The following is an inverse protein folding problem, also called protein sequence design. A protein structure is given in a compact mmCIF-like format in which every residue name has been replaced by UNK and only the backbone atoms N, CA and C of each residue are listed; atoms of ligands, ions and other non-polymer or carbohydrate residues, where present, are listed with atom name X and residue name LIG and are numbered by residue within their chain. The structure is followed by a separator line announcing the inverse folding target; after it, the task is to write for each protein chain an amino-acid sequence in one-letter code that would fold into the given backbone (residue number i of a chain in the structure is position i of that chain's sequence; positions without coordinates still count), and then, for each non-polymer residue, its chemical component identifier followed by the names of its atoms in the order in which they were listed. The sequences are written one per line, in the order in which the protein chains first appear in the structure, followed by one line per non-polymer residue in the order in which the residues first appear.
data_IF_457819873854
#
_entry.id   IF_457819873854
#
_cell.length_a   1.000
_cell.length_b   1.000
_cell.length_c   1.000
_cell.angle_alpha   90.00
_cell.angle_beta   90.00
_cell.angle_gamma   90.00
#
_symmetry.space_group_name_H-M   'P 1'
#
loop_
_entity.id
_entity.type
_entity.pdbx_description
1 polymer ?
#
# COMPACT_ATOMS: atom_id res chain seq x y z
N UNK A 1 40.08 76.70 -15.37
CA UNK A 1 41.23 75.27 -15.88
C UNK A 1 41.16 75.30 -14.37
N UNK A 2 40.79 74.24 -13.03
CA UNK A 2 40.84 73.61 -11.99
C UNK A 2 41.05 72.30 -11.95
N UNK A 3 42.18 71.76 -11.22
CA UNK A 3 43.24 70.89 -11.76
C UNK A 3 42.68 69.36 -10.93
N UNK A 4 42.00 68.37 -11.49
CA UNK A 4 41.16 67.14 -10.66
C UNK A 4 42.59 66.72 -10.24
N UNK A 5 42.41 66.30 -8.60
CA UNK A 5 43.41 65.45 -7.88
C UNK A 5 41.92 63.84 -7.27
N UNK A 6 42.43 63.18 -8.07
CA UNK A 6 41.69 61.56 -7.45
C UNK A 6 42.53 61.17 -5.85
N UNK A 7 40.99 61.28 -5.05
CA UNK A 7 40.80 60.70 -3.71
C UNK A 7 41.31 59.39 -3.70
N UNK A 8 41.70 58.88 -2.47
CA UNK A 8 41.92 57.30 -2.24
C UNK A 8 41.30 56.31 -2.34
N UNK A 9 41.11 54.81 -2.70
CA UNK A 9 39.67 53.95 -3.23
C UNK A 9 39.91 53.51 -1.60
N UNK A 10 38.32 53.15 -1.03
CA UNK A 10 38.01 52.40 -0.01
C UNK A 10 38.17 51.31 -0.04
N UNK A 11 38.56 50.58 1.19
CA UNK A 11 38.62 49.27 1.09
C UNK A 11 37.08 49.11 1.24
N UNK A 12 36.74 47.70 0.43
CA UNK A 12 35.75 47.24 0.40
C UNK A 12 36.40 45.58 1.56
N UNK A 13 36.10 45.47 3.25
CA UNK A 13 35.95 45.01 3.48
C UNK A 13 34.86 44.78 4.49
N UNK A 14 33.62 43.72 3.93
CA UNK A 14 32.50 43.99 5.32
C UNK A 14 31.30 43.58 3.99
N UNK A 15 31.39 42.17 3.39
CA UNK A 15 29.89 41.34 3.60
C UNK A 15 29.49 40.07 3.13
N UNK A 16 30.82 39.61 3.19
CA UNK A 16 30.95 38.21 2.18
C UNK A 16 30.35 37.31 3.57
N UNK A 17 30.14 37.69 4.51
CA UNK A 17 30.35 36.76 6.22
C UNK A 17 28.86 36.76 6.13
N UNK A 18 28.13 37.75 6.05
CA UNK A 18 26.32 37.66 6.20
C UNK A 18 25.64 37.00 5.36
N UNK A 19 25.79 37.18 3.88
CA UNK A 19 25.38 36.46 2.41
C UNK A 19 25.41 35.06 3.05
N UNK A 20 26.76 34.58 3.41
CA UNK A 20 27.08 32.93 3.68
C UNK A 20 27.13 32.60 4.78
N UNK A 21 26.39 33.44 6.30
CA UNK A 21 25.73 32.65 7.04
C UNK A 21 24.32 32.31 6.66
N UNK A 22 23.37 33.51 6.12
CA UNK A 22 22.39 33.27 5.63
C UNK A 22 21.61 32.47 4.57
N UNK A 23 22.98 32.18 3.52
CA UNK A 23 22.78 30.61 2.83
C UNK A 23 23.06 29.32 3.48
N UNK A 24 23.85 29.01 4.59
CA UNK A 24 23.89 28.02 5.18
C UNK A 24 23.26 27.67 6.09
N UNK A 25 22.32 28.70 6.95
CA UNK A 25 21.11 28.35 8.22
C UNK A 25 20.01 28.10 7.27
N UNK A 26 19.96 28.39 5.92
CA UNK A 26 18.73 27.98 5.32
C UNK A 26 19.15 26.87 5.02
N UNK A 27 20.50 26.12 4.24
CA UNK A 27 20.71 25.44 3.62
C UNK A 27 20.64 23.96 4.93
N UNK A 28 21.11 24.31 6.03
CA UNK A 28 20.88 23.29 7.31
C UNK A 28 19.96 23.52 7.91
N UNK A 29 19.03 23.65 7.65
CA UNK A 29 17.37 23.75 7.99
C UNK A 29 16.89 22.69 6.94
N UNK A 30 17.27 22.96 5.83
CA UNK A 30 16.12 22.21 4.65
C UNK A 30 17.39 20.52 5.05
N UNK A 31 18.24 20.64 4.98
CA UNK A 31 19.19 19.17 5.61
C UNK A 31 18.89 19.04 6.87
N UNK A 32 18.31 19.52 7.98
CA UNK A 32 17.97 18.99 9.21
C UNK A 32 16.28 18.47 9.50
N UNK A 33 16.05 18.81 7.75
CA UNK A 33 14.46 18.52 7.50
C UNK A 33 14.31 17.42 7.03
N UNK A 34 14.97 16.89 6.17
CA UNK A 34 15.10 15.68 4.90
C UNK A 34 15.93 14.49 6.13
N UNK A 35 16.73 15.02 6.85
CA UNK A 35 17.52 13.66 7.94
C UNK A 35 16.34 13.68 9.11
N UNK A 36 15.37 14.52 9.47
CA UNK A 36 14.13 14.38 10.03
C UNK A 36 13.08 13.83 9.36
N UNK A 37 12.43 13.83 8.31
CA UNK A 37 11.66 12.98 7.91
C UNK A 37 12.28 11.68 7.34
N UNK A 38 13.71 11.71 6.68
CA UNK A 38 14.14 9.96 6.72
C UNK A 38 14.34 9.30 7.89
N UNK A 39 14.60 10.05 9.13
CA UNK A 39 15.23 9.64 10.38
C UNK A 39 13.11 8.82 10.85
N UNK A 40 12.67 9.41 10.34
CA UNK A 40 10.94 9.22 11.07
C UNK A 40 10.43 8.60 10.34
N UNK A 41 10.33 8.42 9.14
CA UNK A 41 9.66 7.29 8.62
C UNK A 41 10.34 5.74 8.22
N UNK A 42 11.83 6.19 8.66
CA UNK A 42 12.68 4.74 9.20
C UNK A 42 11.86 4.10 10.00
N UNK A 43 11.53 4.74 11.10
CA UNK A 43 10.76 4.05 12.30
C UNK A 43 10.03 3.21 11.62
N UNK A 44 8.89 4.06 11.36
CA UNK A 44 7.39 3.35 10.62
C UNK A 44 7.89 1.82 9.82
N UNK A 45 9.30 2.14 9.05
CA UNK A 45 9.46 1.11 8.25
C UNK A 45 10.14 -0.06 9.12
N UNK A 46 11.16 0.61 9.90
CA UNK A 46 11.68 -0.33 10.89
C UNK A 46 10.43 -0.91 11.98
N UNK A 47 9.55 -0.34 12.56
CA UNK A 47 8.93 -1.21 13.65
C UNK A 47 7.88 -2.20 12.43
N UNK A 48 7.44 -2.37 11.32
CA UNK A 48 6.83 -3.03 10.50
C UNK A 48 7.76 -4.41 10.15
N UNK A 49 9.11 -3.97 10.20
CA UNK A 49 9.82 -4.97 9.37
C UNK A 49 10.10 -5.71 10.82
N UNK A 50 10.53 -5.22 11.71
CA UNK A 50 10.42 -5.81 13.06
C UNK A 50 9.46 -6.62 13.85
N UNK A 51 8.10 -6.08 13.54
CA UNK A 51 6.98 -7.17 14.12
C UNK A 51 6.95 -8.21 13.09
N UNK A 52 7.33 -8.05 11.77
CA UNK A 52 6.96 -8.82 10.70
C UNK A 52 7.89 -10.19 10.71
N UNK A 53 9.51 -9.84 11.49
CA UNK A 53 10.29 -11.06 12.00
C UNK A 53 9.86 -11.51 13.08
N UNK A 54 9.48 -10.83 14.52
CA UNK A 54 9.02 -11.45 15.23
C UNK A 54 7.77 -12.63 15.02
N UNK A 55 6.60 -11.94 13.95
CA UNK A 55 5.93 -13.44 13.79
C UNK A 55 6.37 -14.62 13.12
N UNK A 56 7.49 -14.28 12.31
CA UNK A 56 7.70 -15.11 11.36
C UNK A 56 8.61 -16.46 12.08
N UNK A 57 9.16 -15.44 13.55
CA UNK A 57 10.32 -16.71 14.48
C UNK A 57 9.28 -17.13 15.63
N UNK A 58 7.51 -16.67 15.27
CA UNK A 58 6.84 -17.54 15.77
C UNK A 58 6.01 -18.23 15.23
N UNK A 59 6.15 -18.36 14.10
CA UNK A 59 5.41 -19.80 12.81
C UNK A 59 6.76 -20.62 12.74
N UNK A 60 8.08 -20.05 12.97
CA UNK A 60 8.84 -20.54 12.87
C UNK A 60 9.69 -21.71 14.32
N UNK A 61 8.98 -21.34 15.46
CA UNK A 61 9.40 -21.46 16.89
C UNK A 61 9.51 -23.74 16.97
N UNK A 62 9.91 -24.44 16.09
CA UNK A 62 10.79 -25.67 16.70
C UNK A 62 11.70 -25.74 15.89
N UNK A 63 12.95 -24.95 15.41
CA UNK A 63 14.28 -24.95 15.07
C UNK A 63 15.17 -25.50 16.28
N UNK A 64 15.02 -26.67 17.11
CA UNK A 64 16.00 -26.87 17.72
C UNK A 64 17.34 -26.53 17.07
N UNK A 65 17.96 -25.75 18.71
CA UNK A 65 19.22 -26.16 18.58
C UNK A 65 20.58 -26.64 18.50
N UNK A 66 20.19 -27.86 17.85
CA UNK A 66 20.68 -29.22 18.03
C UNK A 66 20.92 -29.97 15.88
N UNK A 67 20.51 -28.97 15.03
CA UNK A 67 21.28 -29.09 13.67
C UNK A 67 22.42 -28.68 13.14
N UNK A 68 23.31 -28.80 13.49
CA UNK A 68 25.00 -28.18 12.88
C UNK A 68 25.77 -28.95 14.25
N UNK A 69 26.03 -30.16 13.29
CA UNK A 69 27.27 -30.98 13.47
C UNK A 69 27.20 -32.06 12.43
N UNK A 70 27.99 -32.09 11.03
CA UNK A 70 29.01 -33.39 11.03
C UNK A 70 29.47 -33.42 9.59
N UNK A 71 30.27 -32.68 8.99
CA UNK A 71 30.78 -33.03 7.30
C UNK A 71 31.59 -32.77 7.27
N UNK A 72 32.85 -33.45 8.47
CA UNK A 72 34.48 -33.07 8.08
C UNK A 72 35.03 -34.37 8.09
N UNK A 73 35.81 -34.96 6.91
CA UNK A 73 35.60 -36.72 6.91
C UNK A 73 36.08 -36.66 5.61
N UNK A 74 37.29 -36.44 5.22
CA UNK A 74 38.47 -36.17 3.80
C UNK A 74 38.82 -37.49 3.28
N UNK A 75 38.77 -37.59 2.17
CA UNK A 75 39.46 -38.34 1.21
C UNK A 75 40.38 -37.38 0.02
N UNK A 76 41.62 -37.89 -0.35
CA UNK A 76 42.72 -37.56 -1.26
C UNK A 76 42.50 -38.14 -2.42
N UNK A 77 42.45 -37.80 -3.69
CA UNK A 77 43.47 -37.50 -4.44
C UNK A 77 43.27 -37.19 -6.41
N UNK A 78 43.91 -36.49 -6.66
CA UNK A 78 44.83 -36.28 -7.86
C UNK A 78 43.31 -36.22 -9.02
N UNK A 79 43.15 -34.83 -9.88
CA UNK A 79 43.94 -34.73 -11.21
C UNK A 79 43.09 -35.18 -12.16
N UNK A 80 42.38 -34.20 -12.93
CA UNK A 80 42.53 -34.17 -14.27
C UNK A 80 41.97 -32.79 -14.37
N UNK A 81 42.52 -31.74 -15.42
CA UNK A 81 41.74 -30.91 -16.25
C UNK A 81 41.92 -31.09 -17.71
N UNK A 82 40.59 -30.77 -17.95
CA UNK A 82 40.44 -30.50 -19.41
C UNK A 82 39.49 -29.32 -19.97
N UNK A 83 40.57 -28.33 -20.53
CA UNK A 83 40.16 -27.25 -20.93
C UNK A 83 38.63 -27.46 -22.03
N UNK A 84 38.15 -26.50 -21.65
CA UNK A 84 36.68 -26.15 -23.36
C UNK A 84 36.49 -24.82 -22.75
N UNK A 85 36.54 -24.39 -24.48
CA UNK A 85 36.60 -22.94 -24.50
C UNK A 85 35.33 -22.26 -24.53
N UNK A 86 35.25 -21.10 -24.49
CA UNK A 86 33.86 -20.55 -24.77
C UNK A 86 33.43 -20.18 -26.02
N UNK A 87 32.48 -21.15 -26.27
CA UNK A 87 32.00 -20.87 -27.54
C UNK A 87 31.22 -19.27 -27.71
N UNK A 88 31.44 -18.57 -28.31
CA UNK A 88 30.93 -16.98 -28.78
C UNK A 88 29.45 -17.49 -29.57
N UNK A 89 28.44 -16.93 -29.20
CA UNK A 89 27.17 -17.08 -29.19
C UNK A 89 26.70 -15.27 -29.58
N UNK A 90 27.18 -14.83 -30.39
CA UNK A 90 26.09 -13.23 -30.81
C UNK A 90 24.78 -13.85 -30.29
N UNK A 91 24.03 -12.92 -29.59
CA UNK A 91 22.59 -12.58 -29.58
C UNK A 91 21.86 -11.68 -30.81
N UNK A 92 21.56 -12.44 -31.52
CA UNK A 92 20.60 -11.47 -32.52
C UNK A 92 19.49 -10.91 -32.04
N UNK A 93 19.60 -9.97 -31.35
CA UNK A 93 18.82 -8.93 -31.28
C UNK A 93 17.43 -8.75 -32.13
N UNK A 94 16.32 -10.17 -32.20
CA UNK A 94 15.32 -9.38 -32.64
C UNK A 94 14.50 -8.44 -31.43
N UNK A 95 14.49 -6.74 -31.97
CA UNK A 95 13.51 -6.38 -31.20
C UNK A 95 12.75 -6.33 -31.97
N UNK A 96 11.59 -6.93 -31.19
CA UNK A 96 10.51 -6.74 -31.40
C UNK A 96 10.00 -6.16 -30.74
N UNK A 97 9.47 -4.77 -31.08
CA UNK A 97 9.15 -3.13 -30.14
C UNK A 97 7.78 -4.15 -29.29
N UNK A 98 8.01 -4.66 -27.77
CA UNK A 98 6.74 -4.97 -27.65
C UNK A 98 6.17 -3.78 -26.92
N UNK A 99 5.32 -3.29 -27.00
CA UNK A 99 4.46 -2.00 -26.76
C UNK A 99 3.93 -2.68 -25.02
N UNK A 100 4.93 -1.97 -24.31
CA UNK A 100 5.00 -2.33 -23.27
C UNK A 100 3.42 -1.82 -22.53
N UNK A 101 2.61 -3.26 -22.24
CA UNK A 101 1.30 -2.43 -21.83
C UNK A 101 1.47 -1.23 -20.61
N UNK A 102 1.03 -0.03 -20.34
CA UNK A 102 1.50 0.93 -19.88
C UNK A 102 1.27 0.40 -18.46
N UNK A 103 2.00 0.33 -17.41
CA UNK A 103 1.18 -0.28 -15.85
C UNK A 103 0.38 0.56 -15.11
N UNK A 104 -0.42 0.46 -13.72
CA UNK A 104 -0.70 1.50 -12.79
C UNK A 104 -0.31 2.81 -13.14
N UNK A 105 0.87 2.91 -12.87
CA UNK A 105 1.46 3.76 -13.20
C UNK A 105 1.19 5.08 -13.74
N UNK A 106 0.92 4.96 -15.33
CA UNK A 106 0.68 5.54 -16.33
C UNK A 106 -0.37 6.41 -16.24
N UNK A 107 -1.23 6.06 -15.06
CA UNK A 107 -2.69 6.56 -14.90
C UNK A 107 -2.05 7.38 -13.89
N UNK A 108 -1.33 7.81 -13.25
CA UNK A 108 -1.12 8.67 -12.03
C UNK A 108 -1.14 10.45 -12.86
N UNK A 109 -0.36 10.42 -13.36
CA UNK A 109 -0.81 12.08 -13.67
C UNK A 109 -2.40 12.47 -14.42
N UNK A 110 -2.84 11.59 -15.19
CA UNK A 110 -4.32 11.46 -15.56
C UNK A 110 -5.21 11.18 -13.89
N UNK A 111 -5.02 11.75 -12.99
CA UNK A 111 -5.65 11.75 -11.95
C UNK A 111 -5.50 12.90 -11.22
N UNK A 112 -6.47 13.27 -10.01
CA UNK A 112 -6.67 14.31 -9.65
C UNK A 112 -4.85 14.67 -8.74
N UNK A 113 -4.91 15.79 -9.37
CA UNK A 113 -3.16 16.33 -8.78
C UNK A 113 -3.45 17.50 -7.70
N UNK A 114 -2.77 17.35 -6.48
CA UNK A 114 -2.77 18.52 -5.59
C UNK A 114 -4.49 18.65 -4.67
N UNK A 115 -4.56 17.33 -4.34
CA UNK A 115 -5.62 17.58 -3.86
C UNK A 115 -5.85 16.80 -2.37
N UNK A 116 -6.38 17.88 -1.09
CA UNK A 116 -6.07 16.84 0.16
C UNK A 116 -7.19 15.66 -0.44
N UNK A 117 -6.69 15.07 0.20
CA UNK A 117 -7.80 13.31 0.42
C UNK A 117 -8.41 13.39 2.04
N UNK A 118 -9.43 13.43 1.33
CA UNK A 118 -10.62 13.71 2.76
C UNK A 118 -10.16 12.27 3.46
N UNK A 119 -10.31 12.48 4.50
CA UNK A 119 -10.18 11.36 5.82
C UNK A 119 -11.28 10.56 6.19
N UNK A 120 -11.49 9.26 5.95
CA UNK A 120 -12.35 8.36 5.75
C UNK A 120 -12.41 7.70 7.28
N UNK A 121 -13.67 6.94 7.65
CA UNK A 121 -13.04 5.46 8.56
C UNK A 121 -12.60 4.55 8.40
N UNK A 122 -11.57 4.36 9.25
CA UNK A 122 -10.99 3.26 8.81
C UNK A 122 -12.02 1.47 9.03
N UNK A 123 -12.95 1.55 9.67
CA UNK A 123 -14.16 0.98 9.41
C UNK A 123 -13.87 -0.37 10.86
N UNK A 124 -14.50 -1.33 10.75
CA UNK A 124 -14.41 -2.18 11.83
C UNK A 124 -13.09 -3.55 11.37
N UNK A 125 -12.82 -3.48 10.88
CA UNK A 125 -12.05 -4.56 9.85
C UNK A 125 -10.38 -4.51 10.10
N UNK A 126 -9.65 -3.26 10.24
CA UNK A 126 -8.22 -3.07 10.29
C UNK A 126 -7.73 -3.41 12.22
N UNK A 127 -6.69 -4.17 11.29
CA UNK A 127 -5.47 -5.09 12.41
C UNK A 127 -4.26 -4.64 11.48
N UNK A 128 -3.42 -4.31 12.26
CA UNK A 128 -1.83 -4.65 11.06
C UNK A 128 -1.52 -5.75 10.98
N UNK A 129 -1.05 -6.31 9.72
CA UNK A 129 -1.27 -7.60 9.37
C UNK A 129 0.79 -8.13 9.34
N UNK A 130 1.54 -6.47 9.20
CA UNK A 130 2.71 -6.71 9.46
C UNK A 130 3.48 -6.99 8.03
N UNK A 131 3.05 -6.84 6.78
CA UNK A 131 3.37 -7.15 6.25
C UNK A 131 3.73 -6.26 4.86
N UNK A 132 5.18 -5.89 4.45
CA UNK A 132 5.43 -5.48 3.26
C UNK A 132 5.52 -6.60 1.62
N UNK A 133 4.12 -6.15 1.08
CA UNK A 133 4.60 -6.90 0.39
C UNK A 133 3.58 -6.53 -1.29
N UNK A 134 3.63 -6.49 -2.50
CA UNK A 134 3.08 -5.55 -3.47
C UNK A 134 1.89 -6.73 -3.87
N UNK A 135 2.14 -7.90 -4.27
CA UNK A 135 1.25 -8.63 -4.58
C UNK A 135 0.30 -9.32 -3.23
N UNK A 136 -1.06 -9.19 -3.22
CA UNK A 136 -2.54 -9.21 -2.12
C UNK A 136 -3.09 -10.25 -2.61
N UNK A 137 -2.89 -11.12 -3.71
CA UNK A 137 -4.01 -11.77 -3.85
C UNK A 137 -3.87 -12.86 -3.35
N UNK A 138 -3.25 -13.43 -2.57
CA UNK A 138 -2.33 -14.86 -2.31
C UNK A 138 -3.16 -16.09 -3.26
N UNK A 139 -4.61 -16.74 -2.42
CA UNK A 139 -5.71 -17.85 -3.28
C UNK A 139 -6.64 -17.38 -3.67
N UNK A 140 -6.66 -15.79 -3.68
CA UNK A 140 -8.34 -14.96 -3.15
C UNK A 140 -8.85 -14.97 -5.14
N UNK A 141 -9.75 -15.54 -5.39
CA UNK A 141 -10.44 -15.53 -6.61
C UNK A 141 -11.04 -14.17 -7.13
N UNK A 142 -10.50 -13.78 -8.19
CA UNK A 142 -11.20 -12.36 -8.69
C UNK A 142 -10.32 -12.00 -10.19
N UNK A 143 -10.97 -10.38 -10.15
CA UNK A 143 -10.54 -9.93 -11.55
C UNK A 143 -9.25 -9.32 -11.22
N UNK A 144 -7.68 -10.17 -11.80
CA UNK A 144 -6.90 -9.13 -11.42
C UNK A 144 -7.03 -7.53 -11.30
N UNK A 145 -6.35 -6.76 -10.54
CA UNK A 145 -6.43 -5.18 -10.21
C UNK A 145 -4.86 -4.56 -9.65
N UNK A 146 -4.23 -4.19 -10.88
CA UNK A 146 -2.83 -3.44 -10.21
C UNK A 146 -3.20 -1.73 -9.99
N UNK A 147 -3.07 -1.70 -8.30
CA UNK A 147 -3.12 -0.40 -8.00
C UNK A 147 -1.79 0.28 -8.18
N UNK A 148 -1.59 1.62 -7.70
CA UNK A 148 -0.83 2.31 -8.05
C UNK A 148 -1.40 3.57 -7.61
N UNK A 149 -0.54 3.97 -5.77
CA UNK A 149 -0.88 5.36 -5.41
C UNK A 149 0.41 5.83 -5.07
N UNK A 150 0.11 7.27 -5.48
CA UNK A 150 1.14 8.06 -5.03
C UNK A 150 0.99 9.28 -4.32
N UNK A 151 1.39 9.15 -3.28
CA UNK A 151 1.60 9.93 -1.95
C UNK A 151 1.84 11.68 -2.23
N UNK A 152 1.46 12.65 -1.98
CA UNK A 152 1.82 13.46 -1.89
C UNK A 152 1.46 14.89 -1.58
N UNK A 153 2.42 15.42 -0.98
CA UNK A 153 1.91 17.29 -0.18
C UNK A 153 0.89 17.46 -0.83
N UNK A 154 -0.16 17.87 -0.36
CA UNK A 154 -1.35 18.85 -0.52
C UNK A 154 -1.47 20.51 -0.99
N UNK A 155 -0.09 20.56 -0.08
CA UNK A 155 0.24 22.56 -0.37
C UNK A 155 1.16 22.38 -1.22
N UNK A 156 2.02 21.71 -1.35
CA UNK A 156 3.13 21.84 -2.17
C UNK A 156 3.30 21.16 -3.69
N UNK A 157 2.23 20.32 -3.53
CA UNK A 157 1.87 19.01 -4.84
C UNK A 157 3.45 18.35 -4.91
N UNK A 158 4.47 18.05 -3.87
CA UNK A 158 5.79 17.08 -4.23
C UNK A 158 5.13 15.93 -3.18
N UNK A 159 5.97 14.99 -4.62
CA UNK A 159 5.75 13.25 -3.89
C UNK A 159 6.49 12.90 -2.57
N UNK A 160 6.15 12.01 -1.48
CA UNK A 160 6.48 11.82 -0.34
C UNK A 160 6.78 10.51 -0.93
N UNK A 161 8.39 10.63 -0.67
CA UNK A 161 8.89 9.38 -0.55
C UNK A 161 8.93 8.73 0.87
N UNK A 162 9.30 7.29 1.05
CA UNK A 162 9.03 6.33 1.77
C UNK A 162 8.22 6.30 2.66
N UNK A 163 7.13 6.87 2.36
CA UNK A 163 5.59 6.61 3.40
C UNK A 163 5.45 5.00 3.04
N UNK A 164 4.79 4.78 4.07
CA UNK A 164 3.89 3.26 3.89
C UNK A 164 2.77 3.72 3.82
N UNK A 165 2.15 2.97 2.68
CA UNK A 165 1.09 2.69 2.56
C UNK A 165 0.50 1.50 2.39
N UNK A 166 -0.80 1.57 3.32
CA UNK A 166 -1.39 -0.02 3.52
C UNK A 166 -2.95 0.45 2.98
N UNK A 167 -3.29 -0.79 2.13
CA UNK A 167 -4.41 -1.20 1.61
C UNK A 167 -5.45 -2.45 2.19
N UNK A 168 -6.23 -2.74 2.51
CA UNK A 168 -7.14 -3.43 2.94
C UNK A 168 -8.53 -3.78 2.22
N UNK A 169 -9.17 -4.71 1.78
CA UNK A 169 -10.25 -5.14 1.07
C UNK A 169 -11.06 -6.44 1.30
N UNK A 170 -12.21 -6.67 1.07
CA UNK A 170 -12.98 -7.44 0.87
C UNK A 170 -12.88 -8.15 -0.52
N UNK A 171 -12.58 -9.60 -0.45
CA UNK A 171 -12.64 -10.70 -1.88
C UNK A 171 -14.21 -10.40 -2.23
N UNK A 172 -14.16 -11.07 -3.59
CA UNK A 172 -15.27 -10.53 -4.65
C UNK A 172 -16.59 -11.28 -3.59
N UNK A 173 -16.90 -11.91 -2.67
CA UNK A 173 -17.94 -12.35 -2.12
C UNK A 173 -17.90 -11.20 -1.26
N UNK A 174 -17.46 -10.19 -0.17
CA UNK A 174 -17.60 -9.49 0.37
C UNK A 174 -17.18 -10.00 1.89
N UNK A 175 -16.36 -10.55 1.82
CA UNK A 175 -15.53 -11.17 3.04
C UNK A 175 -14.15 -10.65 2.96
N UNK A 176 -14.25 -9.99 4.48
CA UNK A 176 -12.47 -9.62 5.11
C UNK A 176 -11.81 -10.33 5.43
N UNK A 177 -10.51 -10.64 5.25
CA UNK A 177 -9.46 -11.90 5.74
C UNK A 177 -9.36 -11.56 7.36
N UNK A 178 -9.28 -11.81 8.33
CA UNK A 178 -9.17 -11.74 9.58
C UNK A 178 -10.65 -11.67 10.63
N UNK A 179 -11.55 -11.85 9.54
CA UNK A 179 -12.91 -11.63 10.26
C UNK A 179 -14.07 -12.50 9.25
N UNK A 180 -13.71 -13.47 8.56
CA UNK A 180 -14.60 -14.49 7.74
C UNK A 180 -15.98 -14.84 8.56
N UNK A 181 -16.22 -14.96 9.77
CA UNK A 181 -17.19 -15.60 10.64
C UNK A 181 -18.30 -13.84 10.63
N UNK A 182 -17.68 -13.24 10.80
CA UNK A 182 -18.23 -11.74 11.06
C UNK A 182 -19.17 -11.28 9.67
N UNK A 183 -18.08 -11.14 8.66
CA UNK A 183 -18.35 -11.14 7.33
C UNK A 183 -19.93 -11.66 6.74
N UNK A 184 -20.01 -13.00 7.04
CA UNK A 184 -21.01 -13.70 6.71
C UNK A 184 -21.93 -13.34 6.85
N UNK A 185 -21.84 -12.68 8.41
CA UNK A 185 -23.37 -12.40 9.12
C UNK A 185 -23.87 -11.33 8.82
N UNK A 186 -23.33 -10.07 7.98
CA UNK A 186 -23.73 -8.75 7.53
C UNK A 186 -24.26 -9.03 6.58
N UNK A 187 -24.80 -10.28 5.68
CA UNK A 187 -25.46 -10.80 4.43
C UNK A 187 -24.44 -10.55 3.29
N UNK A 188 -23.24 -10.86 3.48
CA UNK A 188 -22.10 -10.80 2.14
C UNK A 188 -22.11 -12.44 2.37
N UNK A 189 -22.84 -13.49 2.26
CA UNK A 189 -21.98 -14.81 2.24
C UNK A 189 -21.32 -14.76 0.63
N UNK A 190 -20.17 -15.72 0.74
CA UNK A 190 -19.42 -16.26 -0.18
C UNK A 190 -20.45 -16.82 -0.83
N UNK A 191 -19.81 -17.22 -2.36
CA UNK A 191 -20.73 -18.14 -3.32
C UNK A 191 -20.21 -19.57 -2.73
N UNK A 192 -21.32 -20.61 -2.68
CA UNK A 192 -21.31 -22.01 -2.08
C UNK A 192 -20.69 -22.40 -2.87
N UNK A 193 -19.17 -22.40 -3.16
CA UNK A 193 -18.25 -23.37 -3.89
C UNK A 193 -17.90 -25.10 -3.04
N UNK A 194 -18.77 -25.38 -2.50
CA UNK A 194 -19.08 -27.20 -2.44
C UNK A 194 -18.22 -27.95 -1.15
N UNK A 195 -19.42 -28.22 -0.43
CA UNK A 195 -19.67 -29.41 0.81
C UNK A 195 -20.68 -29.83 1.60
N UNK A 196 -21.15 -30.69 1.67
CA UNK A 196 -22.95 -31.29 1.90
C UNK A 196 -22.98 -31.29 3.28
N UNK A 197 -23.58 -30.38 3.63
CA UNK A 197 -24.81 -31.02 4.99
C UNK A 197 -25.31 -30.08 6.01
N UNK A 198 -26.54 -29.78 6.04
CA UNK A 198 -27.65 -29.76 7.11
C UNK A 198 -28.16 -28.36 7.49
N UNK A 199 -29.07 -28.05 6.91
CA UNK A 199 -29.46 -26.97 7.61
C UNK A 199 -30.72 -27.11 8.55
N UNK A 200 -32.01 -26.56 8.84
CA UNK A 200 -32.35 -25.27 9.02
C UNK A 200 -32.42 -23.86 10.05
N UNK A 201 -32.69 -22.87 9.78
CA UNK A 201 -33.36 -21.87 10.34
C UNK A 201 -33.31 -21.61 11.70
N UNK A 202 -33.38 -20.02 11.93
CA UNK A 202 -34.58 -19.26 12.59
C UNK A 202 -33.72 -17.75 13.15
N UNK A 203 -34.17 -16.98 13.45
CA UNK A 203 -34.09 -16.00 14.11
C UNK A 203 -33.17 -14.49 13.47
N UNK A 204 -33.58 -13.67 13.49
CA UNK A 204 -33.37 -12.26 13.41
C UNK A 204 -33.10 -11.75 14.49
N UNK A 205 -31.68 -11.80 15.14
CA UNK A 205 -31.22 -10.96 16.22
C UNK A 205 -29.94 -10.09 16.16
N UNK A 206 -29.53 -9.13 16.25
CA UNK A 206 -28.84 -7.95 15.78
C UNK A 206 -27.37 -8.48 15.98
N UNK A 207 -26.48 -7.86 14.86
CA UNK A 207 -24.99 -7.64 14.82
C UNK A 207 -24.42 -7.22 16.09
N UNK A 208 -24.28 -8.38 17.40
CA UNK A 208 -23.32 -8.01 18.23
C UNK A 208 -21.73 -8.93 18.09
N UNK A 209 -20.91 -8.77 17.36
CA UNK A 209 -19.97 -9.30 17.00
C UNK A 209 -19.04 -9.25 15.89
N UNK A 210 -18.70 -7.75 16.23
CA UNK A 210 -16.99 -7.50 16.40
C UNK A 210 -17.11 -6.84 17.91
N UNK A 211 -16.69 -6.62 19.02
CA UNK A 211 -16.39 -6.20 20.23
C UNK A 211 -14.86 -5.18 19.90
N UNK A 212 -15.25 -3.91 20.11
CA UNK A 212 -14.42 -2.74 19.76
C UNK A 212 -13.39 -3.00 20.87
N UNK A 213 -13.11 -4.19 21.04
CA UNK A 213 -11.94 -4.39 22.25
C UNK A 213 -10.54 -5.10 22.23
N UNK A 214 -10.03 -5.00 20.88
CA UNK A 214 -8.99 -5.34 20.77
C UNK A 214 -7.72 -4.18 21.25
N UNK A 215 -6.38 -5.11 21.18
CA UNK A 215 -5.78 -4.27 21.74
C UNK A 215 -5.49 -3.11 21.50
N UNK A 216 -5.04 -1.75 21.93
CA UNK A 216 -4.57 -0.18 21.55
C UNK A 216 -3.02 -1.10 20.57
N UNK A 217 -2.64 -0.25 20.14
CA UNK A 217 -1.49 -0.24 19.62
C UNK A 217 -1.09 0.40 20.81
N UNK A 218 0.61 -0.01 20.75
CA UNK A 218 1.44 0.74 21.79
C UNK A 218 1.72 2.10 21.20
N UNK A 219 1.07 2.65 20.12
CA UNK A 219 2.01 4.06 19.13
C UNK A 219 2.93 3.34 18.35
N UNK A 220 3.60 2.16 18.45
CA UNK A 220 4.78 1.41 17.75
C UNK A 220 4.30 1.88 16.07
N UNK A 221 3.11 1.99 15.43
CA UNK A 221 2.95 2.36 13.87
C UNK A 221 2.26 3.33 13.58
N UNK A 222 1.11 4.03 14.89
CA UNK A 222 0.48 5.31 14.75
C UNK A 222 -0.04 5.29 15.99
N UNK A 223 0.02 6.55 16.46
CA UNK A 223 -0.69 6.78 17.82
C UNK A 223 -2.63 6.99 17.75
N UNK A 224 -2.78 6.37 18.58
CA UNK A 224 -4.33 6.55 18.60
C UNK A 224 -5.19 5.37 17.60
N UNK A 225 -4.93 4.86 17.12
CA UNK A 225 -5.48 3.53 16.05
C UNK A 225 -5.67 2.34 16.58
N UNK A 226 -6.83 1.83 16.76
CA UNK A 226 -6.94 0.44 17.87
C UNK A 226 -7.40 -0.40 16.51
N UNK A 227 -6.57 -1.99 17.24
CA UNK A 227 -7.00 -3.10 15.96
C UNK A 227 -7.34 -3.69 16.50
N UNK A 228 -8.60 -4.09 15.67
CA UNK A 228 -9.91 -5.33 15.79
C UNK A 228 -9.31 -7.05 16.01
N UNK A 229 -9.81 -7.32 17.00
CA UNK A 229 -9.58 -8.50 16.98
C UNK A 229 -9.94 -9.23 16.35
N UNK A 230 -8.91 -9.93 15.60
CA UNK A 230 -9.10 -11.11 14.40
C UNK A 230 -10.68 -12.14 14.67
N UNK A 231 -11.23 -12.51 14.11
CA UNK A 231 -11.76 -14.15 14.33
C UNK A 231 -11.02 -15.29 13.73
N UNK A 232 -9.93 -15.02 12.97
CA UNK A 232 -9.31 -16.33 11.81
C UNK A 232 -7.66 -15.52 11.91
N UNK A 233 -7.24 -16.27 10.86
CA UNK A 233 -5.56 -15.67 11.33
C UNK A 233 -5.10 -15.47 9.20
N UNK A 234 -6.45 -15.48 8.67
CA UNK A 234 -6.53 -14.97 6.95
C UNK A 234 -5.86 -13.90 6.86
N UNK A 235 -5.09 -13.37 5.65
CA UNK A 235 -4.68 -11.33 5.53
C UNK A 235 -4.78 -11.70 4.19
N UNK A 236 -5.08 -12.42 3.15
CA UNK A 236 -5.23 -12.24 2.04
C UNK A 236 -5.90 -10.72 1.97
N UNK A 237 -5.47 -9.65 0.37
CA UNK A 237 -5.84 -8.72 0.28
C UNK A 237 -5.84 -8.03 1.10
N UNK A 238 -4.55 -7.64 2.11
CA UNK A 238 -4.36 -6.88 2.99
C UNK A 238 -2.97 -6.42 2.94
N UNK A 239 -2.25 -5.29 2.76
CA UNK A 239 -0.45 -5.23 2.95
C UNK A 239 -0.22 -3.65 2.80
N UNK A 240 1.28 -3.66 2.73
CA UNK A 240 1.80 -2.49 2.90
C UNK A 240 2.83 -2.20 1.91
N UNK A 241 3.21 -0.84 1.45
CA UNK A 241 4.46 -0.76 0.68
C UNK A 241 5.18 0.64 1.06
N UNK A 242 6.42 0.91 1.18
CA UNK A 242 6.80 1.85 1.50
C UNK A 242 6.83 2.75 -0.25
N UNK A 243 6.66 3.86 -0.43
CA UNK A 243 6.56 4.65 -1.57
C UNK A 243 7.93 5.11 -1.87
N UNK A 244 8.33 4.74 -3.40
CA UNK A 244 9.56 5.34 -3.58
C UNK A 244 9.82 6.52 -4.04
N UNK A 245 10.69 7.37 -4.43
CA UNK A 245 11.27 8.86 -4.76
C UNK A 245 10.39 9.20 -5.60
N UNK A 246 9.24 9.04 -6.02
CA UNK A 246 7.74 9.24 -6.87
C UNK A 246 6.84 9.27 -5.93
N UNK A 247 7.02 9.12 -4.77
CA UNK A 247 5.81 8.91 -3.91
C UNK A 247 5.23 7.64 -4.21
N UNK A 248 5.49 6.82 -5.11
CA UNK A 248 4.54 5.83 -5.43
C UNK A 248 4.91 4.46 -4.65
N UNK A 249 3.76 3.76 -4.38
CA UNK A 249 3.33 2.55 -3.76
C UNK A 249 2.59 1.99 -5.10
N UNK A 250 2.66 0.63 -5.32
CA UNK A 250 2.10 -0.39 -6.46
C UNK A 250 1.71 -1.23 -5.45
N UNK A 251 0.95 -1.74 -6.27
CA UNK A 251 0.33 -3.52 -5.45
C UNK A 251 -0.41 -4.10 -6.54
N UNK A 252 -0.49 -5.34 -6.73
CA UNK A 252 -1.76 -6.13 -7.24
C UNK A 252 -2.70 -7.02 -6.47
N UNK A 253 -3.80 -6.85 -6.73
CA UNK A 253 -4.78 -7.21 -5.97
C UNK A 253 -5.70 -8.37 -6.93
N UNK A 254 -7.27 -7.83 -6.70
CA UNK A 254 -8.14 -8.38 -6.92
C UNK A 254 -8.89 -6.84 -7.29
N UNK A 255 -10.06 -6.82 -8.01
CA UNK A 255 -10.89 -5.51 -7.85
C UNK A 255 -11.88 -5.97 -6.49
N UNK A 256 -12.16 -5.51 -5.84
CA UNK A 256 -12.85 -5.27 -4.54
C UNK A 256 -14.09 -5.88 -4.80
N UNK A 257 -14.53 -6.58 -4.02
CA UNK A 257 -16.27 -7.43 -3.25
C UNK A 257 -17.04 -6.28 -3.14
N UNK A 258 -18.01 -6.36 -3.03
CA UNK A 258 -19.42 -5.46 -2.37
C UNK A 258 -19.78 -6.08 -1.34
N UNK A 259 -20.46 -5.55 -0.08
CA UNK A 259 -21.19 -6.14 0.78
C UNK A 259 -22.65 -4.72 1.19
N UNK A 260 -23.39 -5.34 1.82
CA UNK A 260 -24.73 -4.42 2.14
C UNK A 260 -24.36 -3.41 2.81
N UNK A 261 -24.74 -1.87 2.43
CA UNK A 261 -25.23 -0.43 3.25
C UNK A 261 -23.63 0.02 2.76
N UNK A 262 -22.96 -0.54 2.19
CA UNK A 262 -21.71 -0.05 1.53
C UNK A 262 -21.24 0.28 -0.33
N UNK A 263 -20.92 1.22 -0.77
CA UNK A 263 -20.69 1.09 -1.97
C UNK A 263 -18.83 0.43 -2.20
N UNK A 264 -18.69 -0.29 -3.15
CA UNK A 264 -17.25 -1.04 -3.20
C UNK A 264 -16.37 0.35 -2.77
N UNK A 265 -14.99 -0.70 -2.27
CA UNK A 265 -14.30 0.71 -1.77
C UNK A 265 -13.19 -0.50 -1.42
N UNK A 266 -11.59 0.18 -1.24
CA UNK A 266 -10.70 -0.33 -0.61
C UNK A 266 -10.32 0.71 0.54
N UNK A 267 -10.08 0.33 1.63
CA UNK A 267 -9.10 1.29 2.62
C UNK A 267 -7.88 1.27 2.35
N UNK A 268 -7.41 2.38 2.65
CA UNK A 268 -6.41 2.85 2.59
C UNK A 268 -6.01 3.36 3.49
N UNK A 269 -4.48 3.60 4.61
CA UNK A 269 -4.07 3.91 5.44
C UNK A 269 -2.62 4.88 4.58
N UNK A 270 -2.10 5.70 4.78
CA UNK A 270 -1.04 6.62 4.58
C UNK A 270 -0.41 6.96 5.96
N UNK A 271 0.96 6.68 6.09
CA UNK A 271 1.48 7.26 7.27
C UNK A 271 2.99 7.78 6.80
N UNK A 272 2.96 9.13 6.72
CA UNK A 272 4.13 9.65 6.56
C UNK A 272 5.12 9.75 7.68
N UNK A 273 4.53 9.70 8.85
CA UNK A 273 5.36 9.23 10.07
C UNK A 273 4.52 9.28 11.35
N UNK A 274 4.76 8.92 12.60
CA UNK A 274 4.08 8.19 13.35
C UNK A 274 2.66 9.00 13.77
N UNK A 275 2.71 10.41 13.49
CA UNK A 275 1.54 11.00 13.49
C UNK A 275 0.90 11.82 12.91
N UNK A 276 1.46 12.09 11.52
CA UNK A 276 1.02 12.21 10.53
C UNK A 276 0.42 10.78 9.55
N UNK A 277 -1.08 10.28 9.79
CA UNK A 277 -1.30 9.63 9.05
C UNK A 277 -2.98 9.74 8.32
N UNK A 278 -2.74 9.36 7.53
CA UNK A 278 -3.86 10.00 6.65
C UNK A 278 -5.11 8.32 6.99
N UNK A 279 -6.02 8.27 7.73
CA UNK A 279 -7.03 7.04 6.69
C UNK A 279 -7.99 7.55 5.68
N UNK A 280 -8.30 6.76 5.30
CA UNK A 280 -9.06 7.28 3.74
C UNK A 280 -9.95 6.04 2.93
N UNK A 281 -10.37 6.01 1.73
CA UNK A 281 -10.91 5.03 1.62
C UNK A 281 -11.01 5.14 -0.02
N UNK A 282 -10.71 4.26 -1.11
CA UNK A 282 -10.89 4.42 -2.49
C UNK A 282 -12.37 3.74 -2.96
N UNK A 283 -12.48 4.59 -3.71
CA UNK A 283 -13.61 3.94 -4.87
C UNK A 283 -13.75 4.12 -6.11
N UNK A 284 -14.86 3.61 -6.64
CA UNK A 284 -14.74 3.03 -7.97
C UNK A 284 -15.97 4.14 -9.05
N UNK A 285 -15.92 4.20 -9.96
CA UNK A 285 -17.06 4.61 -10.73
C UNK A 285 -18.37 3.37 -11.01
N UNK A 286 -19.53 3.30 -11.35
CA UNK A 286 -20.74 2.42 -11.09
C UNK A 286 -20.57 1.65 -12.19
N UNK A 287 -19.60 2.44 -13.53
CA UNK A 287 -19.37 1.38 -14.62
C UNK A 287 -18.77 0.48 -15.04
N UNK A 288 -17.48 1.19 -13.80
CA UNK A 288 -16.48 0.41 -13.75
C UNK A 288 -17.12 -0.99 -12.85
N UNK A 289 -17.62 -0.85 -11.66
CA UNK A 289 -18.77 -1.55 -10.98
C UNK A 289 -19.30 -2.85 -12.07
N UNK A 290 -20.21 -2.00 -12.51
CA UNK A 290 -20.84 -3.32 -13.73
C UNK A 290 -20.41 -3.86 -14.41
N UNK A 291 -19.34 -3.38 -14.73
CA UNK A 291 -18.76 -4.21 -15.88
C UNK A 291 -17.67 -5.39 -15.10
N UNK A 292 -16.79 -5.54 -13.98
CA UNK A 292 -16.78 -6.25 -13.41
C UNK A 292 -18.10 -7.46 -12.76
N UNK A 293 -18.63 -6.66 -12.18
CA UNK A 293 -19.72 -7.38 -11.86
C UNK A 293 -20.44 -8.80 -12.23
N UNK A 294 -20.63 -8.25 -13.56
CA UNK A 294 -21.11 -8.97 -14.41
C UNK A 294 -20.25 -10.10 -15.11
N UNK A 295 -18.99 -10.53 -14.48
CA UNK A 295 -17.84 -11.34 -14.45
C UNK A 295 -17.59 -12.45 -13.38
N UNK A 296 -17.44 -13.82 -13.45
CA UNK A 296 -17.08 -14.64 -12.63
C UNK A 296 -15.72 -14.28 -11.92
N UNK A 297 -15.42 -14.06 -10.52
CA UNK A 297 -16.81 -14.63 -9.84
C UNK A 297 -17.70 -13.50 -8.74
N UNK A 298 -17.37 -12.69 -9.41
CA UNK A 298 -18.53 -11.73 -8.46
C UNK A 298 -20.12 -11.86 -8.98
N UNK A 299 -20.29 -12.38 -10.50
CA UNK A 299 -21.65 -12.84 -10.91
C UNK A 299 -22.27 -13.48 -9.87
N UNK A 300 -21.74 -14.50 -9.37
CA UNK A 300 -22.32 -15.46 -8.10
C UNK A 300 -23.12 -14.47 -6.94
N UNK A 301 -21.99 -13.67 -6.68
CA UNK A 301 -22.94 -12.59 -5.47
C UNK A 301 -23.57 -11.49 -5.92
N UNK A 302 -25.08 -11.59 -6.55
CA UNK A 302 -25.96 -11.35 -7.29
C UNK A 302 -26.52 -10.10 -6.33
N UNK A 303 -26.78 -9.35 -7.00
CA UNK A 303 -27.82 -7.83 -6.07
C UNK A 303 -26.87 -7.06 -5.85
N UNK A 304 -25.74 -6.49 -6.66
CA UNK A 304 -25.05 -5.21 -6.45
C UNK A 304 -25.71 -3.97 -6.76
N UNK A 305 -26.67 -4.32 -7.70
CA UNK A 305 -27.10 -2.74 -8.17
C UNK A 305 -28.43 -2.48 -7.38
N UNK A 306 -28.76 -3.20 -6.38
CA UNK A 306 -29.34 -3.18 -5.36
C UNK A 306 -28.91 -2.50 -3.63
N UNK A 307 -27.50 -2.63 -4.50
CA UNK A 307 -27.01 -2.13 -2.82
C UNK A 307 -26.29 -0.78 -2.94
N UNK A 308 -26.01 0.26 -1.91
CA UNK A 308 -25.58 1.25 -2.05
C UNK A 308 -24.62 1.90 -3.12
N UNK A 309 -25.39 2.96 -3.83
CA UNK A 309 -23.91 3.23 -5.12
C UNK A 309 -23.06 4.41 -4.46
N UNK A 310 -22.74 4.69 -5.45
CA UNK A 310 -21.29 6.04 -5.06
C UNK A 310 -22.13 7.53 -4.07
N UNK A 311 -23.55 7.85 -5.05
CA UNK A 311 -24.41 8.56 -4.56
C UNK A 311 -24.98 8.61 -3.42
N UNK A 312 -25.23 7.20 -2.92
CA UNK A 312 -25.92 7.02 -1.92
C UNK A 312 -25.10 6.60 -0.44
N UNK A 313 -23.69 6.62 -1.01
CA UNK A 313 -23.04 6.09 0.59
C UNK A 313 -22.54 7.20 1.06
N UNK A 314 -22.58 7.14 2.89
CA UNK A 314 -22.44 8.23 3.16
C UNK A 314 -20.90 8.79 3.88
N UNK A 315 -19.74 7.66 3.66
CA UNK A 315 -18.67 7.58 3.55
C UNK A 315 -18.40 7.99 2.23
N UNK A 316 -18.74 7.64 0.89
CA UNK A 316 -17.91 8.71 -0.28
C UNK A 316 -17.79 9.79 -0.41
N UNK A 317 -16.31 9.74 -1.46
CA UNK A 317 -16.32 10.93 -1.54
C UNK A 317 -15.19 11.27 -2.81
N UNK A 318 -15.16 12.23 -3.62
CA UNK A 318 -14.96 12.38 -4.80
C UNK A 318 -13.70 12.28 -5.13
N UNK A 319 -12.82 12.85 -4.09
CA UNK A 319 -11.51 12.73 -3.62
C UNK A 319 -11.12 11.49 -3.64
N UNK A 320 -11.42 10.53 -3.36
CA UNK A 320 -11.25 9.06 -3.03
C UNK A 320 -11.56 7.97 -4.36
N UNK A 321 -11.91 8.66 -5.73
CA UNK A 321 -12.06 7.69 -6.75
C UNK A 321 -10.45 7.41 -7.81
N UNK A 322 -11.38 6.45 -7.42
CA UNK A 322 -9.61 6.18 -8.48
C UNK A 322 -9.91 6.24 -9.94
N UNK A 323 -8.68 6.31 -10.90
CA UNK A 323 -8.66 6.50 -12.44
C UNK A 323 -8.72 5.15 -12.76
N UNK A 324 -10.00 4.28 -12.91
CA UNK A 324 -9.56 2.98 -13.70
C UNK A 324 -9.81 2.50 -14.76
N UNK A 325 -8.99 1.56 -15.86
CA UNK A 325 -8.82 1.46 -16.99
C UNK A 325 -8.57 0.07 -16.67
N UNK A 326 -9.75 -0.49 -18.05
CA UNK A 326 -9.42 -1.81 -18.23
C UNK A 326 -8.31 -2.45 -19.16
N UNK A 327 -7.33 -3.12 -18.83
CA UNK A 327 -6.15 -4.22 -19.21
C UNK A 327 -6.29 -5.14 -19.85
N UNK A 328 -4.99 -5.77 -20.65
CA UNK A 328 -5.27 -7.33 -21.36
C UNK A 328 -5.86 -8.47 -20.10
N UNK A 329 -5.53 -8.52 -19.22
CA UNK A 329 -5.45 -9.74 -17.99
C UNK A 329 -6.26 -8.86 -16.86
N UNK A 330 -6.98 -7.97 -16.98
CA UNK A 330 -7.93 -7.56 -15.62
C UNK A 330 -8.16 -5.99 -15.72
N UNK A 331 -7.57 -5.28 -14.90
CA UNK A 331 -7.67 -3.74 -14.79
C UNK A 331 -6.42 -2.91 -14.24
N UNK A 332 -6.09 -1.98 -14.48
CA UNK A 332 -5.10 -1.16 -13.67
C UNK A 332 -5.93 0.09 -13.08
N UNK A 333 -5.44 0.39 -12.29
CA UNK A 333 -6.23 1.72 -11.47
C UNK A 333 -5.11 2.72 -11.26
N UNK A 334 -5.09 3.76 -10.81
CA UNK A 334 -4.47 4.72 -9.87
C UNK A 334 -5.09 6.21 -9.14
N UNK A 335 -4.44 6.61 -8.45
CA UNK A 335 -4.94 7.33 -7.40
C UNK A 335 -3.57 8.51 -6.86
N UNK A 336 -3.59 9.79 -7.24
CA UNK A 336 -2.85 10.56 -6.36
C UNK A 336 -3.66 10.86 -4.62
N UNK A 337 -2.94 10.76 -3.72
CA UNK A 337 -3.26 10.87 -1.97
C UNK A 337 -2.72 12.04 -1.75
N UNK A 338 -3.53 13.25 -1.74
CA UNK A 338 -2.67 14.25 -0.84
C UNK A 338 -2.58 14.33 0.44
N UNK A 339 -1.80 14.24 1.28
CA UNK A 339 -2.31 14.39 2.72
C UNK A 339 -1.01 16.46 3.10
N UNK A 340 -1.95 16.45 4.08
CA UNK A 340 -1.41 17.47 4.80
C UNK A 340 -0.24 17.33 5.74
N UNK A 341 1.29 17.41 5.29
CA UNK A 341 2.29 17.57 5.98
C UNK A 341 3.16 18.33 6.22
#
# INVERSE_FOLDING_TARGET
MGRYRPAPAAGSDGDAGVFTAFTREVASLFTDTWDKLDIMNNDVQNSRLRVSRRRALAVGGTISLGGLIAACGGATDSLAATSAAPTSTTPTSAAAARTTAAGATSLLDGSAQCVLSKEETQGPYWFDVDSIRSDLREDRPGTTFELALRVQDSTECTPIANAVVEIWHCDAGGVYSGFESGSMGAGGAPPSGGGPGGGPSGGSEGATGASDSGETSDGSYSVGDTEATTTDDGTYLRGAQTTDAGGVAVFTTIFPGWYRGRTTHIHAKVHVDKQTVLTTQLFFDDATKATVYAQSPYSDHAGWENNTQNDTDNIYDASGLVTAQQAADGWIGAINLGVGA
#
